data_IF_595136442663
#
_entry.id   IF_595136442663
#
_cell.length_a   1.000
_cell.length_b   1.000
_cell.length_c   1.000
_cell.angle_alpha   90.00
_cell.angle_beta   90.00
_cell.angle_gamma   90.00
#
_symmetry.space_group_name_H-M   'P 1'
#
loop_
_entity.id
_entity.type
_entity.pdbx_description
1 polymer ?
#
# COMPACT_ATOMS: atom_id res chain seq x y z
N UNK A 1 -21.22 -21.46 11.03
CA UNK A 1 -21.01 -20.34 11.59
C UNK A 1 -20.29 -19.60 10.82
N UNK A 2 -19.56 -18.89 10.16
CA UNK A 2 -18.25 -18.03 9.83
C UNK A 2 -17.35 -16.99 11.27
N UNK A 3 -16.54 -17.78 11.49
CA UNK A 3 -15.90 -16.92 12.48
C UNK A 3 -15.27 -15.44 12.01
N UNK A 4 -15.76 -14.75 12.36
CA UNK A 4 -15.89 -12.96 12.69
C UNK A 4 -14.48 -13.02 12.55
N UNK A 5 -13.76 -12.95 11.45
CA UNK A 5 -12.27 -12.51 11.46
C UNK A 5 -11.49 -11.43 12.16
N UNK A 6 -11.81 -11.37 13.42
CA UNK A 6 -11.29 -10.63 14.25
C UNK A 6 -10.32 -9.14 13.57
N UNK A 7 -10.82 -8.03 13.58
CA UNK A 7 -10.22 -7.19 12.51
C UNK A 7 -8.70 -6.74 13.02
N UNK A 8 -8.34 -7.26 14.39
CA UNK A 8 -6.63 -7.23 14.24
C UNK A 8 -6.27 -7.67 13.84
N UNK A 9 -6.61 -8.64 13.19
CA UNK A 9 -5.59 -9.75 12.15
C UNK A 9 -4.64 -9.59 11.01
N UNK A 10 -5.23 -8.40 10.20
CA UNK A 10 -4.85 -7.65 9.26
C UNK A 10 -4.62 -5.89 9.44
N UNK A 11 -4.62 -5.39 10.20
CA UNK A 11 -3.83 -4.18 11.11
C UNK A 11 -2.33 -4.53 10.65
N UNK A 12 -1.58 -2.99 10.83
CA UNK A 12 0.15 -3.38 11.18
C UNK A 12 0.90 -3.92 12.13
N UNK A 13 1.61 -4.31 12.65
CA UNK A 13 2.37 -5.01 13.26
C UNK A 13 3.16 -3.18 13.92
N UNK A 14 2.82 -2.70 14.91
CA UNK A 14 3.71 -2.25 15.82
C UNK A 14 4.97 -2.60 15.66
N UNK A 15 6.17 -1.52 15.84
CA UNK A 15 7.25 -1.60 16.27
C UNK A 15 7.73 -2.70 17.72
N UNK A 16 6.67 -2.14 18.62
CA UNK A 16 6.98 -3.24 20.51
C UNK A 16 6.21 -4.68 19.60
N UNK A 17 5.02 -4.58 18.81
CA UNK A 17 4.83 -6.05 18.55
C UNK A 17 5.65 -7.05 18.30
N UNK A 18 6.92 -6.23 17.38
CA UNK A 18 7.86 -7.24 16.20
C UNK A 18 9.00 -7.34 17.47
N UNK A 19 9.25 -6.54 18.50
CA UNK A 19 10.27 -6.64 19.46
C UNK A 19 9.59 -7.76 20.70
N UNK A 20 8.71 -8.08 20.82
CA UNK A 20 8.20 -8.76 21.35
C UNK A 20 8.10 -10.22 20.59
N UNK A 21 7.99 -9.98 19.11
CA UNK A 21 7.74 -11.51 18.20
C UNK A 21 9.18 -12.07 18.40
N UNK A 22 10.54 -10.89 18.09
CA UNK A 22 11.78 -11.07 18.21
C UNK A 22 12.29 -11.88 19.71
N UNK A 23 12.22 -11.08 20.80
CA UNK A 23 12.50 -11.62 21.98
C UNK A 23 12.14 -12.99 22.31
N UNK A 24 10.47 -13.17 22.13
CA UNK A 24 9.73 -14.31 23.06
C UNK A 24 10.60 -15.41 21.69
N UNK A 25 10.72 -15.47 20.31
CA UNK A 25 11.59 -15.87 19.31
C UNK A 25 12.53 -16.71 20.15
N UNK A 26 13.54 -16.21 20.60
CA UNK A 26 14.68 -16.23 20.44
C UNK A 26 15.08 -16.38 21.86
N UNK A 27 14.24 -16.23 23.32
CA UNK A 27 13.76 -17.61 24.07
C UNK A 27 13.02 -18.45 24.07
N UNK A 28 12.88 -19.03 22.66
CA UNK A 28 12.45 -20.66 22.60
C UNK A 28 10.96 -20.65 22.59
N UNK A 29 9.87 -19.55 22.80
CA UNK A 29 8.76 -19.79 21.90
C UNK A 29 8.49 -20.41 20.92
N UNK A 30 7.04 -21.27 20.75
CA UNK A 30 7.04 -21.55 19.39
C UNK A 30 6.11 -20.50 18.48
N UNK A 31 6.10 -20.97 17.39
CA UNK A 31 5.64 -19.43 16.37
C UNK A 31 3.65 -19.59 16.72
N UNK A 32 3.24 -20.61 17.18
CA UNK A 32 2.09 -20.72 17.66
C UNK A 32 1.48 -19.94 19.31
N UNK A 33 2.34 -20.00 20.36
CA UNK A 33 2.01 -19.35 21.35
C UNK A 33 2.75 -18.04 21.04
N UNK A 34 3.65 -17.31 20.52
CA UNK A 34 3.47 -16.39 19.73
C UNK A 34 2.24 -15.29 19.15
N UNK A 35 2.25 -16.51 18.30
CA UNK A 35 0.74 -15.98 17.71
C UNK A 35 -0.44 -15.66 18.75
N UNK A 36 -1.25 -16.62 20.01
CA UNK A 36 -1.75 -16.54 20.91
C UNK A 36 -1.44 -15.08 21.96
N UNK A 37 -0.09 -15.03 21.90
CA UNK A 37 0.22 -14.32 22.95
C UNK A 37 -0.14 -12.89 22.56
N UNK A 38 0.21 -12.15 20.97
CA UNK A 38 0.40 -10.84 20.32
C UNK A 38 -1.49 -10.96 19.73
N UNK A 39 -1.92 -12.29 19.78
CA UNK A 39 -3.08 -11.80 18.92
C UNK A 39 -3.09 -11.43 17.92
N UNK A 40 -2.01 -12.63 16.87
CA UNK A 40 -2.30 -12.13 15.62
C UNK A 40 -1.73 -13.79 14.88
N UNK A 41 -1.77 -13.69 13.58
CA UNK A 41 -1.90 -14.85 12.55
C UNK A 41 -0.32 -15.39 12.73
N UNK A 42 -0.96 -16.44 12.89
CA UNK A 42 0.72 -17.11 12.51
C UNK A 42 1.79 -16.73 11.64
N UNK A 43 1.17 -16.63 10.11
CA UNK A 43 1.42 -16.46 8.93
C UNK A 43 2.38 -15.16 9.30
N UNK A 44 1.98 -14.26 10.01
CA UNK A 44 1.96 -12.67 10.33
C UNK A 44 3.35 -12.79 11.14
N UNK A 45 3.46 -13.75 12.41
CA UNK A 45 4.61 -13.98 13.21
C UNK A 45 5.95 -14.57 12.36
N UNK A 46 5.75 -15.85 11.55
CA UNK A 46 6.99 -16.07 10.69
C UNK A 46 7.44 -14.84 9.94
N UNK A 47 6.51 -14.39 9.20
CA UNK A 47 6.86 -13.28 8.49
C UNK A 47 7.53 -12.12 9.38
N UNK A 48 7.65 -11.78 10.24
CA UNK A 48 7.93 -10.82 11.29
C UNK A 48 9.65 -11.73 11.62
N UNK A 49 9.33 -12.86 11.72
CA UNK A 49 10.47 -13.25 12.18
C UNK A 49 11.45 -13.58 11.16
N UNK A 50 11.11 -14.22 10.23
CA UNK A 50 11.97 -14.14 8.84
C UNK A 50 12.93 -12.53 8.46
N UNK A 51 11.73 -11.22 8.17
CA UNK A 51 12.28 -10.28 8.37
C UNK A 51 13.75 -9.85 9.31
N UNK A 52 13.14 -10.11 10.94
CA UNK A 52 14.54 -9.96 11.45
C UNK A 52 15.27 -10.88 11.17
N UNK A 53 15.27 -12.33 10.93
CA UNK A 53 16.81 -12.77 10.57
C UNK A 53 17.49 -12.81 9.40
N UNK A 54 16.51 -12.13 8.06
CA UNK A 54 17.13 -12.36 6.85
C UNK A 54 17.82 -11.00 6.50
N UNK A 55 16.76 -9.54 7.33
CA UNK A 55 17.05 -8.28 6.79
C UNK A 55 17.62 -7.42 8.39
N UNK A 56 17.74 -8.01 9.62
CA UNK A 56 17.91 -7.16 10.68
C UNK A 56 16.48 -6.00 10.97
N UNK A 57 15.62 -6.03 10.49
CA UNK A 57 14.30 -5.12 10.02
C UNK A 57 13.84 -5.37 11.59
N UNK A 58 13.87 -4.29 12.41
CA UNK A 58 13.13 -4.13 13.29
C UNK A 58 11.98 -3.69 12.82
N UNK A 59 11.58 -2.80 12.04
CA UNK A 59 10.89 -1.40 11.41
C UNK A 59 10.39 -2.24 9.91
N UNK A 60 9.15 -1.64 9.64
CA UNK A 60 8.54 -1.94 8.15
C UNK A 60 9.51 -0.76 7.22
N UNK A 61 9.96 -1.42 5.85
CA UNK A 61 10.21 -0.46 4.96
C UNK A 61 9.08 0.62 4.51
N UNK A 62 8.79 1.33 4.68
CA UNK A 62 7.68 2.60 4.31
C UNK A 62 8.27 2.78 2.87
N UNK A 63 7.15 2.56 1.82
CA UNK A 63 7.03 3.16 0.56
C UNK A 63 7.60 1.62 -0.56
N UNK A 64 7.51 0.66 0.30
CA UNK A 64 7.54 -0.59 -0.76
C UNK A 64 6.08 -0.80 -2.32
N UNK A 65 5.25 0.32 -2.21
CA UNK A 65 4.41 0.52 -3.30
C UNK A 65 5.15 0.61 -4.66
N UNK A 66 4.79 0.07 -5.78
CA UNK A 66 5.54 0.42 -7.29
C UNK A 66 5.30 2.04 -7.37
N UNK A 67 6.71 1.88 -8.05
CA UNK A 67 7.27 3.49 -8.51
C UNK A 67 6.48 4.32 -8.93
N UNK A 68 5.42 5.61 -8.69
CA UNK A 68 4.60 6.39 -9.45
C UNK A 68 4.92 6.07 -11.11
N UNK A 69 3.92 5.95 -11.72
CA UNK A 69 4.35 6.00 -13.28
C UNK A 69 4.24 7.26 -13.75
N UNK A 70 3.85 8.44 -13.41
CA UNK A 70 3.73 9.59 -13.48
C UNK A 70 4.15 10.51 -12.17
N UNK A 71 4.96 11.87 -12.16
CA UNK A 71 5.86 12.40 -11.72
C UNK A 71 4.58 13.76 -11.19
N UNK A 72 5.01 14.46 -10.52
CA UNK A 72 4.20 15.36 -10.22
C UNK A 72 4.10 16.86 -10.86
N UNK A 73 4.62 16.73 -11.40
CA UNK A 73 4.63 17.46 -12.83
C UNK A 73 3.63 16.80 -13.97
N UNK A 74 3.68 15.81 -13.98
CA UNK A 74 2.70 15.02 -14.64
C UNK A 74 1.74 15.10 -13.93
N UNK A 75 1.12 14.69 -13.34
CA UNK A 75 -0.19 14.84 -12.18
C UNK A 75 -0.76 16.17 -12.25
N UNK A 76 0.33 17.60 -12.26
CA UNK A 76 -0.74 18.93 -12.69
C UNK A 76 -1.19 19.00 -13.76
N UNK A 77 -0.30 18.50 -14.99
CA UNK A 77 -0.91 18.50 -16.32
C UNK A 77 -2.53 17.95 -16.37
N UNK A 78 -2.31 16.57 -15.63
CA UNK A 78 -3.70 15.77 -16.21
C UNK A 78 -4.66 16.85 -15.15
N UNK A 79 -4.34 17.25 -13.77
CA UNK A 79 -5.18 18.25 -13.49
C UNK A 79 -5.79 19.73 -13.74
N UNK A 80 -4.89 20.25 -14.82
CA UNK A 80 -5.01 21.20 -15.90
C UNK A 80 -5.84 20.87 -17.26
N UNK A 81 -5.73 19.47 -17.88
CA UNK A 81 -6.45 18.76 -19.25
C UNK A 81 -7.67 18.22 -18.18
N UNK A 82 -8.09 18.55 -16.86
CA UNK A 82 -9.28 17.68 -16.51
C UNK A 82 -10.33 18.90 -16.39
N UNK A 83 -9.33 20.34 -15.97
CA UNK A 83 -10.46 21.43 -15.09
C UNK A 83 -10.76 22.12 -16.11
N UNK A 84 -9.69 22.41 -17.35
CA UNK A 84 -9.12 23.70 -18.24
C UNK A 84 -10.33 23.04 -19.26
N UNK A 85 -10.52 21.92 -19.95
CA UNK A 85 -11.46 21.81 -20.75
C UNK A 85 -12.62 20.99 -20.84
N UNK A 86 -12.68 21.17 -19.47
CA UNK A 86 -14.02 20.26 -18.65
C UNK A 86 -14.21 19.22 -18.81
N UNK A 87 -13.52 18.23 -19.08
CA UNK A 87 -13.57 16.62 -19.18
C UNK A 87 -14.11 15.86 -18.13
N UNK A 88 -15.57 15.22 -18.49
CA UNK A 88 -15.96 14.42 -17.65
C UNK A 88 -16.12 13.12 -17.47
N UNK A 89 -15.07 12.90 -18.50
CA UNK A 89 -14.63 11.29 -18.40
C UNK A 89 -13.39 10.67 -18.03
N UNK A 90 -12.75 9.91 -17.47
CA UNK A 90 -10.92 9.39 -17.53
C UNK A 90 -11.17 8.91 -18.76
N UNK A 91 -11.73 8.62 -19.90
CA UNK A 91 -11.11 8.11 -21.00
C UNK A 91 -10.96 9.80 -21.90
N UNK A 92 -11.56 10.72 -21.85
CA UNK A 92 -11.65 11.82 -22.55
C UNK A 92 -10.48 12.65 -21.95
N UNK A 93 -9.81 12.49 -20.33
CA UNK A 93 -8.51 13.20 -20.01
C UNK A 93 -7.17 12.38 -20.43
N UNK A 94 -7.38 10.61 -20.64
CA UNK A 94 -6.57 10.23 -21.26
C UNK A 94 -6.36 10.29 -22.70
N UNK A 95 -7.17 10.83 -23.24
CA UNK A 95 -7.03 11.08 -24.95
C UNK A 95 -6.49 12.41 -24.96
N UNK A 96 -6.67 13.72 -24.09
CA UNK A 96 -6.31 14.74 -23.89
C UNK A 96 -4.85 14.58 -23.75
N UNK A 97 -4.21 13.26 -22.58
CA UNK A 97 -3.19 13.48 -22.36
C UNK A 97 -2.40 13.00 -23.31
N UNK A 98 -2.64 11.99 -24.22
CA UNK A 98 -1.92 11.67 -25.34
C UNK A 98 -2.25 12.63 -26.35
N UNK A 99 -2.64 13.30 -26.28
CA UNK A 99 -2.41 14.61 -27.61
C UNK A 99 -1.80 15.66 -26.71
N UNK A 100 -1.26 15.69 -25.55
CA UNK A 100 -0.29 16.60 -25.05
C UNK A 100 0.77 16.46 -24.99
N UNK A 101 0.98 15.21 -24.19
CA UNK A 101 2.11 14.26 -24.24
C UNK A 101 2.89 13.29 -24.92
N UNK A 102 1.94 12.42 -26.04
CA UNK A 102 2.35 11.67 -26.91
C UNK A 102 2.51 10.43 -26.35
N UNK A 103 2.35 10.17 -25.12
CA UNK A 103 2.79 8.78 -24.92
C UNK A 103 1.35 8.51 -23.50
N UNK A 104 1.04 6.84 -24.24
CA UNK A 104 -0.26 6.59 -23.19
C UNK A 104 -0.47 6.59 -22.19
N UNK A 105 -1.52 6.95 -21.24
CA UNK A 105 -1.46 6.35 -20.02
C UNK A 105 -2.82 5.70 -19.95
N UNK A 106 -2.20 4.64 -18.53
CA UNK A 106 -3.85 3.56 -18.26
C UNK A 106 -4.78 4.15 -18.09
N UNK A 107 -6.26 4.38 -18.27
CA UNK A 107 -7.38 4.91 -17.56
C UNK A 107 -7.42 4.81 -16.38
N UNK A 108 -7.16 3.54 -16.05
CA UNK A 108 -7.22 3.14 -14.26
C UNK A 108 -6.36 4.05 -13.61
N UNK A 109 -4.86 4.48 -13.92
CA UNK A 109 -4.06 5.57 -13.41
C UNK A 109 -4.80 6.99 -13.63
N UNK A 110 -5.29 7.70 -14.39
CA UNK A 110 -5.61 8.61 -14.81
C UNK A 110 -7.06 8.65 -13.68
N UNK A 111 -7.80 7.77 -13.67
CA UNK A 111 -9.06 7.67 -12.70
C UNK A 111 -8.69 8.25 -11.30
N UNK A 112 -7.39 7.23 -10.53
CA UNK A 112 -6.91 7.40 -9.32
C UNK A 112 -6.13 8.89 -9.27
N UNK A 113 -5.40 8.94 -10.18
CA UNK A 113 -4.91 10.60 -9.83
C UNK A 113 -5.94 12.02 -9.80
N UNK A 114 -6.94 11.43 -10.33
CA UNK A 114 -8.18 12.43 -10.70
C UNK A 114 -8.44 12.22 -9.15
N UNK A 115 -8.94 11.57 -8.95
CA UNK A 115 -9.50 11.30 -7.46
C UNK A 115 -8.85 11.40 -6.25
N UNK A 116 -7.17 11.26 -6.24
CA UNK A 116 -6.73 11.52 -5.36
C UNK A 116 -6.41 13.10 -5.38
N UNK A 117 -6.55 13.92 -6.26
CA UNK A 117 -6.82 15.40 -6.44
C UNK A 117 -8.23 15.68 -6.39
N UNK A 118 -9.27 14.84 -5.95
CA UNK A 118 -10.56 15.61 -5.57
C UNK A 118 -11.46 15.82 -6.54
N UNK A 119 -10.73 14.86 -7.98
CA UNK A 119 -11.54 15.76 -9.08
C UNK A 119 -12.50 14.18 -9.52
N UNK A 120 -13.56 14.45 -8.76
CA UNK A 120 -14.33 12.77 -9.56
C UNK A 120 -15.09 12.59 -10.63
N UNK A 121 -14.53 11.55 -12.35
CA UNK A 121 -14.52 11.99 -13.27
C UNK A 121 -14.64 10.22 -13.91
#
# INVERSE_FOLDING_TARGET
MPRRRELNYRAQLSPFERGRIVGMRECGASFREIAVTIRRSVSTVVAAWRAWTEEGRTQRVVGSGARRRTTPREDRLLRILAIRNRLRSTRSVGDAWFAAVGRPIRLRTVYHRLNAMGLNI
#
